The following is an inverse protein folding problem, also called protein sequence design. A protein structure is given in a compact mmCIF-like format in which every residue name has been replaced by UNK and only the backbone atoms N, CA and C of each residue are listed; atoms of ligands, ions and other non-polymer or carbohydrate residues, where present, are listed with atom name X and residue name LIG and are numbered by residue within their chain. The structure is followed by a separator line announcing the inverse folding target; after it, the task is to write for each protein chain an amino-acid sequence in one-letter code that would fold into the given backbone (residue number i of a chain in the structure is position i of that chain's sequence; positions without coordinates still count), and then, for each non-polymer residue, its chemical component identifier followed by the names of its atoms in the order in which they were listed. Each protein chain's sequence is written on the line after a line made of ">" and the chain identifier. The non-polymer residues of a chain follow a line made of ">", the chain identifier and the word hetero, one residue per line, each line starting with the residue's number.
data_IF_256151858063
#
_entry.id   IF_256151858063
#
_cell.length_a   1.000
_cell.length_b   1.000
_cell.length_c   1.000
_cell.angle_alpha   90.00
_cell.angle_beta   90.00
_cell.angle_gamma   90.00
#
_symmetry.space_group_name_H-M   'P 1'
#
loop_
_entity.id
_entity.type
_entity.pdbx_description
1 polymer ?
#
# COMPACT_ATOMS: atom_id res chain seq x y z
N UNK A 1 15.23 20.15 29.09
CA UNK A 1 14.66 19.58 27.53
C UNK A 1 14.12 18.47 27.32
N UNK A 2 12.78 18.48 27.23
CA UNK A 2 12.16 17.00 27.07
C UNK A 2 12.35 16.82 25.57
N UNK A 3 13.02 15.34 25.13
CA UNK A 3 13.23 15.11 23.28
C UNK A 3 11.90 14.50 23.19
N UNK A 4 10.42 15.28 23.12
CA UNK A 4 9.35 15.26 22.15
C UNK A 4 9.92 14.69 20.96
N UNK A 5 10.51 13.63 20.74
CA UNK A 5 10.71 12.79 19.39
C UNK A 5 9.32 11.60 19.15
N UNK A 6 8.67 11.77 18.43
CA UNK A 6 7.86 10.67 17.93
C UNK A 6 8.45 9.04 17.75
N UNK A 7 8.55 8.32 18.17
CA UNK A 7 8.16 7.08 17.48
C UNK A 7 6.83 6.90 16.48
N UNK A 8 7.34 7.47 15.40
CA UNK A 8 6.35 6.84 14.19
C UNK A 8 7.06 5.60 13.63
N UNK A 9 6.52 4.70 14.09
CA UNK A 9 6.87 3.47 13.87
C UNK A 9 6.85 3.33 12.33
N UNK A 10 7.43 3.41 11.51
CA UNK A 10 7.51 3.28 10.07
C UNK A 10 8.06 1.63 9.94
N UNK A 11 7.09 0.97 9.26
CA UNK A 11 6.55 -0.73 9.01
C UNK A 11 8.29 -0.89 8.32
N UNK A 12 8.85 -1.81 8.79
CA UNK A 12 10.43 -2.55 8.42
C UNK A 12 9.76 -2.89 7.03
N UNK A 13 10.16 -2.96 5.78
CA UNK A 13 9.70 -3.39 4.72
C UNK A 13 10.55 -4.96 4.37
N UNK A 14 9.36 -6.19 4.37
CA UNK A 14 10.24 -7.38 4.32
C UNK A 14 9.94 -8.03 3.38
N UNK A 15 9.08 -7.62 2.16
CA UNK A 15 8.98 -8.14 0.93
C UNK A 15 8.19 -7.08 -0.49
N UNK A 16 8.62 -6.80 -1.14
CA UNK A 16 7.88 -5.87 -2.12
C UNK A 16 7.25 -6.82 -3.08
N UNK A 17 5.90 -7.06 -3.30
CA UNK A 17 5.01 -7.52 -4.09
C UNK A 17 4.66 -6.86 -5.96
N UNK A 18 4.82 -5.62 -5.55
CA UNK A 18 4.60 -4.87 -6.93
C UNK A 18 4.85 -3.17 -6.59
N UNK A 19 5.55 -2.82 -7.45
CA UNK A 19 5.30 -1.31 -8.04
C UNK A 19 4.78 -0.74 -9.25
N UNK A 20 3.67 -0.38 -8.57
CA UNK A 20 2.88 0.44 -10.17
C UNK A 20 3.45 1.68 -10.54
N UNK A 21 3.95 2.17 -11.51
CA UNK A 21 3.47 3.19 -12.13
C UNK A 21 2.36 4.05 -12.36
N UNK A 22 2.30 5.15 -11.70
CA UNK A 22 1.00 5.95 -12.00
C UNK A 22 1.24 6.99 -12.94
N UNK A 23 2.46 7.99 -13.31
CA UNK A 23 2.71 8.75 -14.18
C UNK A 23 3.98 9.52 -14.13
N UNK A 24 4.53 10.43 -14.41
CA UNK A 24 5.77 10.79 -14.61
C UNK A 24 6.34 11.57 -13.05
N UNK A 25 6.58 10.57 -11.93
CA UNK A 25 7.24 10.85 -10.88
C UNK A 25 6.62 10.53 -9.96
N UNK A 26 5.70 9.74 -9.89
CA UNK A 26 4.72 8.55 -9.04
C UNK A 26 4.35 7.28 -9.22
N UNK A 27 4.71 6.68 -8.01
CA UNK A 27 4.97 5.40 -8.23
C UNK A 27 3.84 4.75 -6.94
N UNK A 28 3.03 3.70 -7.14
CA UNK A 28 2.65 3.26 -5.96
C UNK A 28 3.22 2.01 -5.63
N UNK A 29 3.93 1.65 -4.36
CA UNK A 29 4.05 0.08 -3.96
C UNK A 29 2.99 -0.30 -2.97
N UNK A 30 3.10 -1.70 -3.21
CA UNK A 30 2.34 -3.08 -2.26
C UNK A 30 3.56 -4.11 -1.64
N UNK A 31 3.24 -3.45 -0.46
CA UNK A 31 4.71 -4.63 0.12
C UNK A 31 4.15 -4.89 1.32
N UNK A 32 4.93 -6.32 2.11
CA UNK A 32 4.79 -6.88 3.37
C UNK A 32 5.88 -6.28 4.22
N UNK A 33 5.45 -5.57 5.20
CA UNK A 33 6.14 -4.55 6.15
C UNK A 33 5.84 -5.75 8.13
N UNK A 34 7.10 -5.22 8.51
CA UNK A 34 6.48 -5.72 10.09
C UNK A 34 6.57 -3.85 10.79
N UNK A 35 5.36 -4.15 11.58
CA UNK A 35 5.28 -2.93 12.31
C UNK A 35 4.50 -3.67 13.70
N UNK A 36 5.24 -3.08 14.54
CA UNK A 36 4.99 -3.57 15.79
C UNK A 36 4.96 -4.90 16.71
N UNK A 37 6.26 -5.52 15.74
CA UNK A 37 6.39 -6.89 15.38
C UNK A 37 4.97 -7.51 14.80
N UNK A 38 4.00 -7.03 14.32
CA UNK A 38 2.98 -8.06 13.71
C UNK A 38 3.12 -7.76 12.32
N UNK A 39 3.21 -9.02 11.37
CA UNK A 39 2.79 -8.86 9.91
C UNK A 39 2.19 -8.22 8.89
N UNK A 40 2.36 -7.20 8.27
CA UNK A 40 1.02 -6.98 7.78
C UNK A 40 1.24 -6.31 6.17
N UNK A 41 0.14 -5.94 5.26
CA UNK A 41 0.67 -5.67 3.67
C UNK A 41 0.19 -3.71 3.76
N UNK A 42 0.80 -3.39 2.95
CA UNK A 42 1.16 -1.61 3.13
C UNK A 42 0.81 -1.73 1.52
N UNK A 43 0.31 -0.34 1.22
CA UNK A 43 -0.11 0.47 0.14
C UNK A 43 0.84 1.90 0.28
N UNK A 44 1.97 2.23 -0.21
CA UNK A 44 2.64 3.51 0.07
C UNK A 44 2.42 4.13 -1.57
N UNK A 45 2.14 5.64 -1.47
CA UNK A 45 2.41 6.41 -2.63
C UNK A 45 3.35 6.83 -2.22
N UNK A 46 4.31 6.98 -3.21
CA UNK A 46 6.19 7.84 -3.79
C UNK A 46 5.98 8.68 -4.71
N UNK A 47 6.56 9.55 -4.19
CA UNK A 47 6.57 10.83 -5.15
C UNK A 47 8.12 11.04 -5.37
N UNK A 48 8.41 11.67 -6.55
CA UNK A 48 9.87 12.02 -7.15
C UNK A 48 10.23 13.44 -6.81
N UNK A 49 10.88 13.57 -5.61
CA UNK A 49 10.94 15.16 -5.15
C UNK A 49 12.39 15.62 -5.10
N UNK A 50 12.96 16.74 -6.14
CA UNK A 50 14.25 16.88 -6.19
C UNK A 50 15.09 15.54 -6.86
N UNK A 51 14.71 14.77 -7.21
CA UNK A 51 15.15 13.88 -7.80
C UNK A 51 15.59 12.77 -7.17
N UNK A 52 14.67 12.43 -5.81
CA UNK A 52 14.91 11.35 -5.12
C UNK A 52 13.39 11.29 -5.00
N UNK A 53 12.64 9.65 -4.43
CA UNK A 53 11.84 9.08 -4.42
C UNK A 53 12.01 8.79 -2.79
N UNK A 54 10.37 9.63 -2.49
CA UNK A 54 10.35 9.68 -0.99
C UNK A 54 8.23 9.20 -0.71
N UNK A 55 8.11 8.48 0.02
CA UNK A 55 7.29 8.25 0.73
C UNK A 55 6.46 9.12 0.92
N UNK A 56 5.33 9.49 0.46
CA UNK A 56 4.12 10.83 1.41
C UNK A 56 3.15 10.05 1.95
N UNK A 57 2.39 8.98 1.67
CA UNK A 57 1.53 8.31 2.10
C UNK A 57 1.60 6.94 2.28
N UNK A 58 1.28 6.59 3.06
CA UNK A 58 1.15 5.10 3.47
C UNK A 58 -0.22 4.47 4.09
N UNK A 59 -0.56 3.39 3.40
CA UNK A 59 -1.48 2.71 4.68
C UNK A 59 -1.56 1.26 4.42
N UNK A 60 -1.92 1.02 5.85
CA UNK A 60 -1.59 -0.64 6.30
C UNK A 60 -3.09 -1.14 5.84
N UNK A 61 -3.35 -1.89 4.84
CA UNK A 61 -4.36 -2.55 4.10
C UNK A 61 -4.29 -4.25 4.97
N UNK A 62 -3.74 -4.40 6.31
CA UNK A 62 -3.96 -5.40 6.87
C UNK A 62 -3.66 -6.88 5.88
N UNK A 63 -3.36 -8.00 7.17
CA UNK A 63 -3.82 -9.40 6.26
C UNK A 63 -4.79 -10.07 5.96
N UNK A 64 -4.66 -10.42 4.47
CA UNK A 64 -5.87 -11.09 3.62
C UNK A 64 -6.78 -11.71 4.78
N UNK A 65 -7.98 -11.43 4.63
CA UNK A 65 -9.12 -12.50 4.50
C UNK A 65 -10.31 -11.93 4.28
N UNK A 66 -11.27 -13.22 4.80
CA UNK A 66 -12.93 -13.29 4.29
C UNK A 66 -13.61 -11.68 5.05
N UNK A 67 -12.87 -11.37 6.26
CA UNK A 67 -13.63 -10.46 6.78
C UNK A 67 -13.05 -9.11 6.05
N UNK A 68 -11.52 -8.90 5.64
CA UNK A 68 -10.84 -7.94 4.79
C UNK A 68 -11.40 -7.68 3.21
N UNK A 69 -12.42 -8.54 2.70
CA UNK A 69 -12.43 -8.05 1.32
C UNK A 69 -13.52 -7.28 1.15
N UNK A 70 -14.21 -6.44 2.28
CA UNK A 70 -15.09 -5.33 2.32
C UNK A 70 -14.40 -4.26 3.12
N UNK A 71 -13.08 -4.27 3.18
CA UNK A 71 -12.64 -3.07 4.02
C UNK A 71 -11.20 -2.87 3.15
N UNK A 72 -11.21 -1.34 2.83
CA UNK A 72 -10.51 -0.65 2.28
C UNK A 72 -9.65 0.46 3.05
N UNK A 73 -8.62 0.79 2.66
CA UNK A 73 -7.88 2.03 3.98
C UNK A 73 -7.46 3.12 2.68
N UNK A 74 -7.72 3.80 3.36
CA UNK A 74 -7.64 5.06 2.30
C UNK A 74 -6.50 6.36 2.53
N UNK A 75 -5.93 7.31 1.78
CA UNK A 75 -4.61 7.97 2.07
C UNK A 75 -5.97 9.33 0.91
N UNK A 76 -4.83 10.71 1.13
CA UNK A 76 -5.74 11.59 0.03
C UNK A 76 -5.23 11.64 -1.10
N UNK A 77 -4.25 10.31 -1.61
CA UNK A 77 -3.89 10.46 -2.85
C UNK A 77 -4.47 9.02 -3.26
N UNK A 78 -4.63 7.76 -2.56
CA UNK A 78 -5.43 6.88 -2.75
C UNK A 78 -6.08 6.03 -1.52
N UNK A 79 -6.64 4.66 -2.17
CA UNK A 79 -7.60 4.27 -1.60
C UNK A 79 -7.05 2.20 -1.78
N UNK A 80 -7.09 1.47 -0.97
CA UNK A 80 -6.51 0.13 -1.21
C UNK A 80 -7.18 -0.78 -0.55
N UNK A 81 -7.54 -2.11 -1.17
CA UNK A 81 -8.19 -2.94 -0.35
C UNK A 81 -7.83 -4.42 -1.14
N UNK A 82 -8.90 -5.52 -0.28
CA UNK A 82 -8.65 -6.50 -0.99
C UNK A 82 -10.26 -6.75 -2.53
N UNK A 83 -9.55 -7.27 -2.92
CA UNK A 83 -10.61 -8.73 -3.88
C UNK A 83 -10.47 -9.61 -3.77
N UNK A 84 -11.72 -10.51 -4.15
CA UNK A 84 -11.39 -11.73 -4.75
C UNK A 84 -11.32 -12.20 -6.27
N UNK A 85 -11.64 -10.71 -6.92
CA UNK A 85 -12.02 -10.74 -8.24
C UNK A 85 -10.25 -10.83 -9.15
N UNK A 86 -10.19 -11.07 -10.41
CA UNK A 86 -9.06 -11.36 -11.03
C UNK A 86 -8.85 -9.89 -12.19
N UNK A 87 -10.06 -9.37 -12.60
CA UNK A 87 -9.93 -7.95 -13.24
C UNK A 87 -10.98 -7.20 -12.42
N UNK A 88 -10.69 -6.41 -12.81
CA UNK A 88 -11.89 -5.01 -12.51
C UNK A 88 -11.50 -3.91 -13.86
N UNK A 89 -12.90 -3.70 -14.35
CA UNK A 89 -12.72 -2.42 -15.22
C UNK A 89 -13.21 -1.33 -15.23
N UNK A 90 -12.66 -0.81 -14.58
CA UNK A 90 -11.83 1.23 -13.87
C UNK A 90 -11.03 0.77 -14.16
N UNK A 91 -10.39 2.01 -15.26
CA UNK A 91 -9.42 2.54 -15.57
C UNK A 91 -8.13 3.20 -14.65
N UNK A 92 -8.74 3.51 -13.48
CA UNK A 92 -8.36 4.07 -12.56
C UNK A 92 -7.62 3.50 -10.75
N UNK A 93 -7.81 1.91 -12.02
CA UNK A 93 -8.02 0.68 -10.26
C UNK A 93 -6.48 -0.05 -11.44
N UNK A 94 -5.70 -0.66 -10.31
CA UNK A 94 -4.70 -1.44 -10.35
C UNK A 94 -4.73 -2.60 -9.75
N UNK A 95 -4.60 -3.99 -10.40
CA UNK A 95 -4.49 -4.81 -9.51
C UNK A 95 -3.14 -5.50 -9.13
N UNK A 96 -3.19 -6.12 -7.73
CA UNK A 96 -1.87 -6.39 -7.65
C UNK A 96 -1.91 -7.66 -7.26
N UNK A 97 -1.23 -9.02 -7.36
CA UNK A 97 -0.93 -10.33 -6.66
C UNK A 97 0.04 -10.40 -5.38
N UNK A 98 -0.42 -10.98 -4.55
CA UNK A 98 0.16 -11.22 -3.61
C UNK A 98 0.23 -12.94 -3.44
N UNK A 99 1.11 -13.20 -2.65
CA UNK A 99 1.70 -14.82 -2.07
C UNK A 99 0.39 -15.62 -2.31
N UNK A 100 -0.95 -14.98 -2.17
CA UNK A 100 -2.43 -16.00 -1.57
C UNK A 100 -3.03 -15.50 -3.28
N UNK A 101 -2.81 -16.56 -3.72
CA UNK A 101 -3.84 -16.68 -5.09
C UNK A 101 -5.17 -16.66 -4.99
N UNK A 102 -6.03 -16.26 -3.49
CA UNK A 102 -7.44 -16.21 -3.49
C UNK A 102 -7.78 -14.99 -3.41
N UNK A 103 -6.21 -14.08 -3.28
CA UNK A 103 -6.60 -12.73 -2.32
C UNK A 103 -5.69 -11.52 -3.48
N UNK A 104 -6.83 -10.26 -3.87
CA UNK A 104 -5.66 -9.27 -4.89
C UNK A 104 -5.75 -8.01 -4.35
N UNK A 105 -5.07 -7.51 -4.50
CA UNK A 105 -4.78 -5.81 -3.35
C UNK A 105 -5.47 -5.27 -4.70
N UNK A 106 -6.51 -4.18 -4.37
CA UNK A 106 -7.00 -3.54 -5.57
C UNK A 106 -6.52 -1.88 -5.17
N UNK A 107 -5.99 -1.28 -6.23
CA UNK A 107 -5.77 0.11 -5.89
C UNK A 107 -6.56 1.33 -6.54
N UNK A 108 -7.77 2.15 -6.24
CA UNK A 108 -8.04 3.42 -7.01
C UNK A 108 -7.34 4.72 -6.56
N UNK A 109 -6.73 5.34 -7.54
CA UNK A 109 -5.99 5.76 -8.18
C UNK A 109 -6.55 7.56 -7.37
N UNK A 110 -6.27 8.72 -6.96
CA UNK A 110 -7.04 9.89 -7.13
C UNK A 110 -6.16 10.71 -7.82
#
# INVERSE_FOLDING_TARGET
>A
MERLHLNENYAEVKEIYETVNIDEGRVISVYKGILDNDEDIFAANIEKEDGKWLVTDAANIGMPSAIKLNQSSSTEKFEAGYTNEKSISKENVKLIEIDNNEYTVWIEVF
#
